data_IF_676151002577
#
_entry.id   IF_676151002577
#
_cell.length_a   1.000
_cell.length_b   1.000
_cell.length_c   1.000
_cell.angle_alpha   90.00
_cell.angle_beta   90.00
_cell.angle_gamma   90.00
#
_symmetry.space_group_name_H-M   'P 1'
#
loop_
_entity.id
_entity.type
_entity.pdbx_description
1 polymer ?
#
# COMPACT_ATOMS: atom_id res chain seq x y z
N UNK A 1 -12.68 -6.28 -12.98
CA UNK A 1 -13.63 -5.25 -12.38
C UNK A 1 -13.78 -5.60 -10.71
N UNK A 2 -12.76 -7.06 -10.27
CA UNK A 2 -12.86 -7.14 -8.95
C UNK A 2 -11.52 -6.62 -8.31
N UNK A 3 -10.72 -5.75 -8.77
CA UNK A 3 -9.14 -5.45 -8.58
C UNK A 3 -9.34 -4.30 -8.03
N UNK A 4 -10.56 -3.29 -8.03
CA UNK A 4 -10.69 -1.47 -8.11
C UNK A 4 -11.20 -1.80 -6.72
N UNK A 5 -11.39 -2.31 -5.41
CA UNK A 5 -12.03 -2.98 -4.04
C UNK A 5 -11.11 -2.29 -3.45
N UNK A 6 -9.43 -2.83 -3.94
CA UNK A 6 -8.70 -2.84 -2.47
C UNK A 6 -8.20 -3.89 -1.67
N UNK A 7 -9.60 -4.05 -1.26
CA UNK A 7 -9.74 -5.44 -0.43
C UNK A 7 -9.48 -6.73 -1.54
N UNK A 8 -9.76 -6.95 -2.60
CA UNK A 8 -9.65 -8.33 -3.46
C UNK A 8 -8.14 -8.51 -3.19
N UNK A 9 -6.94 -7.81 -3.27
CA UNK A 9 -5.28 -8.25 -3.62
C UNK A 9 -4.94 -8.89 -2.43
N UNK A 10 -5.69 -8.99 -1.33
CA UNK A 10 -4.90 -8.95 -0.41
C UNK A 10 -5.41 -10.56 -0.10
N UNK A 11 -6.92 -10.70 -0.53
CA UNK A 11 -7.21 -12.21 -0.68
C UNK A 11 -6.75 -12.96 -1.64
N UNK A 12 -6.45 -12.53 -2.96
CA UNK A 12 -5.91 -12.99 -4.38
C UNK A 12 -4.66 -13.62 -3.70
N UNK A 13 -3.94 -12.94 -3.48
CA UNK A 13 -2.63 -12.99 -2.84
C UNK A 13 -1.68 -14.16 -1.76
N UNK A 14 -3.04 -13.97 -0.66
CA UNK A 14 -3.57 -14.40 -0.14
C UNK A 14 -3.58 -16.33 -0.45
N UNK A 15 -4.38 -16.37 -0.83
CA UNK A 15 -5.05 -17.52 -1.24
C UNK A 15 -3.96 -18.25 -2.47
N UNK A 16 -3.43 -17.62 -3.58
CA UNK A 16 -2.70 -17.82 -4.37
C UNK A 16 -1.09 -18.75 -3.17
N UNK A 17 -0.81 -17.88 -2.16
CA UNK A 17 0.33 -17.85 -1.47
C UNK A 17 -0.02 -19.46 -0.60
N UNK A 18 -1.48 -19.70 -0.24
CA UNK A 18 -2.06 -21.11 0.36
C UNK A 18 -1.69 -21.96 -0.88
N UNK A 19 -2.23 -21.72 -1.95
CA UNK A 19 -2.14 -22.83 -2.73
C UNK A 19 -0.90 -23.23 -3.27
N UNK A 20 0.25 -22.56 -3.34
CA UNK A 20 1.60 -22.43 -3.75
C UNK A 20 2.27 -23.11 -2.53
N UNK A 21 2.01 -22.59 -1.29
CA UNK A 21 2.44 -23.99 0.06
C UNK A 21 1.55 -25.20 -0.10
N UNK A 22 0.47 -24.99 -0.14
CA UNK A 22 -0.32 -26.66 -0.21
C UNK A 22 0.57 -27.22 -1.15
N UNK A 23 0.66 -26.97 -2.06
CA UNK A 23 1.41 -28.08 -2.84
C UNK A 23 3.24 -28.50 -2.41
N UNK A 24 3.93 -27.20 -1.94
CA UNK A 24 5.08 -27.33 -1.45
C UNK A 24 5.16 -28.39 -0.41
N UNK A 25 3.94 -28.31 0.56
CA UNK A 25 3.87 -29.34 1.75
C UNK A 25 3.12 -30.65 1.28
N UNK A 26 2.80 -30.75 0.14
CA UNK A 26 1.97 -31.85 -0.39
C UNK A 26 2.77 -33.12 0.16
N UNK A 27 2.52 -33.93 1.55
CA UNK A 27 3.14 -34.92 1.93
C UNK A 27 1.94 -35.62 2.51
N UNK A 28 1.50 -36.88 1.74
CA UNK A 28 0.60 -37.74 1.53
C UNK A 28 0.45 -38.81 2.49
N UNK A 29 1.71 -39.46 2.82
CA UNK A 29 1.94 -40.11 4.11
C UNK A 29 2.08 -39.34 5.18
N UNK A 30 1.55 -38.65 5.79
CA UNK A 30 1.59 -37.56 6.95
C UNK A 30 0.18 -37.03 7.11
N UNK A 31 -0.54 -36.54 6.16
CA UNK A 31 -1.77 -36.36 5.97
C UNK A 31 -2.54 -36.91 5.87
N UNK A 32 -2.66 -37.93 5.57
CA UNK A 32 -3.68 -39.31 5.62
C UNK A 32 -3.64 -40.33 6.10
N UNK A 33 -2.38 -40.09 7.39
CA UNK A 33 -2.27 -41.44 8.58
C UNK A 33 -3.12 -41.44 9.18
N UNK A 34 -3.98 -40.65 9.80
CA UNK A 34 -5.25 -40.71 10.31
C UNK A 34 -6.54 -41.81 10.08
N UNK A 35 -6.68 -41.68 8.75
CA UNK A 35 -7.58 -42.25 7.85
C UNK A 35 -6.82 -43.51 7.41
N UNK A 36 -5.42 -43.78 6.91
CA UNK A 36 -4.62 -45.29 7.13
C UNK A 36 -4.98 -46.11 8.62
N UNK A 37 -5.01 -45.48 9.31
CA UNK A 37 -5.07 -46.39 10.62
C UNK A 37 -6.60 -46.28 10.87
N UNK A 38 -7.51 -45.23 11.06
CA UNK A 38 -9.15 -45.83 10.86
C UNK A 38 -9.82 -46.85 9.63
N UNK A 39 -9.39 -47.21 8.35
CA UNK A 39 -9.21 -48.24 7.46
C UNK A 39 -8.83 -49.43 8.04
N UNK A 40 -7.70 -49.80 9.04
CA UNK A 40 -6.85 -50.64 9.53
C UNK A 40 -7.95 -50.89 10.72
N UNK A 41 -8.26 -50.03 11.25
CA UNK A 41 -9.13 -50.35 12.35
C UNK A 41 -10.87 -50.82 11.98
N UNK A 42 -11.27 -50.90 10.68
CA UNK A 42 -12.52 -51.39 10.39
C UNK A 42 -13.08 -50.27 11.16
N UNK A 43 -13.25 -48.93 10.58
CA UNK A 43 -13.94 -48.11 11.51
C UNK A 43 -15.08 -47.51 10.60
N UNK A 44 -16.07 -47.28 10.38
CA UNK A 44 -17.52 -46.51 10.37
C UNK A 44 -17.39 -45.69 8.88
N UNK A 45 -18.10 -45.85 8.19
CA UNK A 45 -17.64 -44.56 6.91
C UNK A 45 -18.10 -43.11 7.47
N UNK A 46 -18.55 -43.07 8.54
CA UNK A 46 -18.31 -41.37 8.63
C UNK A 46 -17.25 -41.26 9.38
N UNK A 47 -16.83 -41.98 10.35
CA UNK A 47 -15.01 -41.58 10.64
C UNK A 47 -13.96 -41.69 9.78
N UNK A 48 -14.53 -42.68 8.46
CA UNK A 48 -13.18 -42.27 7.18
C UNK A 48 -13.54 -41.15 6.58
N UNK A 49 -14.76 -40.76 6.32
CA UNK A 49 -14.77 -39.75 5.47
C UNK A 49 -14.60 -38.14 6.38
N UNK A 50 -14.62 -38.26 7.78
CA UNK A 50 -14.09 -37.22 8.68
C UNK A 50 -12.85 -37.26 8.77
N UNK A 51 -11.61 -38.66 8.67
CA UNK A 51 -10.63 -38.49 8.44
C UNK A 51 -9.76 -38.25 7.04
N UNK A 52 -10.29 -38.24 6.24
CA UNK A 52 -10.25 -37.36 4.87
C UNK A 52 -10.65 -36.53 4.81
N UNK A 53 -11.56 -36.08 4.92
CA UNK A 53 -11.89 -34.49 5.16
C UNK A 53 -10.59 -33.63 6.06
N UNK A 54 -10.27 -34.15 7.11
CA UNK A 54 -9.24 -33.81 7.91
C UNK A 54 -8.06 -34.00 7.36
N UNK A 55 -7.70 -34.77 7.02
CA UNK A 55 -6.36 -35.51 6.22
C UNK A 55 -6.14 -34.08 4.95
N UNK A 56 -7.15 -33.48 4.70
CA UNK A 56 -6.75 -32.61 3.25
C UNK A 56 -6.46 -30.93 4.51
N UNK A 57 -7.10 -30.90 5.34
CA UNK A 57 -6.69 -29.76 6.32
C UNK A 57 -5.47 -30.45 7.26
N UNK A 58 -5.08 -31.41 7.35
CA UNK A 58 -3.64 -31.71 8.17
C UNK A 58 -2.49 -31.33 7.24
N UNK A 59 -2.57 -30.77 6.67
CA UNK A 59 -0.93 -29.73 5.50
C UNK A 59 -0.44 -28.94 6.82
N UNK A 60 0.96 -28.92 7.34
CA UNK A 60 1.70 -28.18 7.51
C UNK A 60 1.13 -26.49 7.07
N UNK A 61 1.22 -26.67 6.03
CA UNK A 61 0.73 -24.93 5.20
C UNK A 61 -0.40 -24.15 6.09
N UNK A 62 -1.31 -24.78 7.05
CA UNK A 62 -2.25 -24.52 7.57
C UNK A 62 -1.78 -24.21 8.88
N UNK A 63 -1.24 -25.06 9.12
CA UNK A 63 0.10 -24.48 10.47
C UNK A 63 0.72 -23.27 10.37
N UNK A 64 1.44 -23.11 9.43
CA UNK A 64 2.52 -22.05 8.99
C UNK A 64 1.88 -20.77 8.89
N UNK A 65 0.65 -21.01 8.23
CA UNK A 65 -0.17 -19.83 7.58
C UNK A 65 -0.95 -18.96 9.24
N UNK A 66 -0.72 -19.98 10.20
CA UNK A 66 -1.52 -19.66 11.87
C UNK A 66 -0.33 -18.92 12.53
N UNK A 67 0.52 -19.58 12.32
CA UNK A 67 1.77 -19.00 12.80
C UNK A 67 2.12 -17.60 12.15
N UNK A 68 2.44 -18.05 11.13
CA UNK A 68 3.05 -16.86 10.44
C UNK A 68 1.90 -15.46 10.33
N UNK A 69 0.59 -15.66 10.47
CA UNK A 69 -0.47 -14.58 11.00
C UNK A 69 -0.31 -13.90 12.57
N UNK A 70 -0.38 -14.77 13.46
CA UNK A 70 0.12 -14.53 14.75
C UNK A 70 1.25 -13.69 14.92
N UNK A 71 2.37 -13.88 13.82
CA UNK A 71 3.35 -13.62 14.13
C UNK A 71 3.19 -11.97 13.29
N UNK A 72 2.91 -11.71 12.46
CA UNK A 72 2.42 -10.51 12.24
C UNK A 72 1.49 -9.59 12.69
N UNK A 73 0.83 -10.10 13.68
CA UNK A 73 -0.17 -9.38 14.62
C UNK A 73 0.42 -8.90 15.46
N UNK A 74 1.36 -9.70 16.24
CA UNK A 74 1.97 -9.23 17.41
C UNK A 74 3.12 -8.39 17.01
N UNK A 75 3.65 -8.05 16.08
CA UNK A 75 4.30 -6.82 15.93
C UNK A 75 4.24 -5.59 15.85
N UNK A 76 4.62 -4.90 17.04
CA UNK A 76 4.69 -3.87 17.89
C UNK A 76 4.88 -2.48 16.59
N UNK A 77 5.37 -2.96 15.63
CA UNK A 77 5.52 -2.01 14.59
C UNK A 77 4.73 -2.00 13.69
N UNK A 78 3.89 -3.15 13.50
CA UNK A 78 2.88 -3.06 12.47
C UNK A 78 1.28 -2.51 13.00
N UNK A 79 1.44 -2.09 14.03
CA UNK A 79 0.49 -1.86 14.90
C UNK A 79 0.19 -0.14 14.52
N UNK A 80 1.27 0.47 14.17
CA UNK A 80 1.55 1.66 13.46
C UNK A 80 1.05 2.07 12.20
N UNK A 81 0.21 1.30 11.55
CA UNK A 81 -0.10 1.08 10.34
C UNK A 81 -1.62 1.56 10.26
N UNK A 82 -2.46 0.80 10.92
CA UNK A 82 -3.94 0.83 11.04
C UNK A 82 -4.16 2.47 11.69
N UNK A 83 -3.08 3.14 12.75
CA UNK A 83 -3.59 4.69 13.44
C UNK A 83 -2.75 5.37 12.30
N UNK A 84 -1.69 4.98 11.45
CA UNK A 84 -1.11 6.37 10.57
C UNK A 84 -2.30 6.19 9.62
N UNK A 85 -3.33 5.02 9.20
CA UNK A 85 -4.17 5.09 7.96
C UNK A 85 -5.29 5.95 8.66
N UNK A 86 -5.67 5.85 9.25
CA UNK A 86 -6.62 6.59 10.77
C UNK A 86 -6.75 8.46 10.58
N UNK A 87 -4.94 8.48 11.01
CA UNK A 87 -4.85 9.73 10.32
C UNK A 87 -4.82 10.22 8.93
N UNK A 88 -4.53 9.72 8.18
CA UNK A 88 -4.36 9.91 6.83
C UNK A 88 -5.95 10.05 6.42
N UNK A 89 -6.95 9.00 6.40
CA UNK A 89 -8.08 9.47 6.65
C UNK A 89 -9.06 10.39 7.07
N UNK A 90 -7.94 11.46 8.05
CA UNK A 90 -9.12 12.21 8.81
C UNK A 90 -8.30 13.27 7.94
N UNK A 91 -7.35 13.75 7.69
CA UNK A 91 -6.74 14.36 7.19
C UNK A 91 -7.44 14.47 5.20
N UNK A 92 -7.76 13.43 4.93
CA UNK A 92 -8.45 13.60 3.63
C UNK A 92 -9.81 13.82 3.99
N UNK A 93 -10.66 13.27 4.99
CA UNK A 93 -11.80 13.88 4.95
C UNK A 93 -12.34 15.16 5.30
N UNK A 94 -11.09 16.06 5.75
CA UNK A 94 -11.00 17.28 6.04
C UNK A 94 -10.90 18.54 5.29
N UNK A 95 -10.79 17.64 3.59
CA UNK A 95 -10.99 18.51 2.68
C UNK A 95 -10.30 19.66 2.73
N UNK A 96 -8.68 19.73 3.11
CA UNK A 96 -7.38 20.63 3.29
C UNK A 96 -7.21 20.68 2.19
N UNK A 97 -6.79 19.38 1.16
CA UNK A 97 -6.49 19.49 0.40
C UNK A 97 -6.68 20.64 -1.27
N UNK A 98 -7.91 20.59 -1.23
CA UNK A 98 -8.32 21.73 -2.28
C UNK A 98 -8.37 23.28 -1.71
N UNK A 99 -8.50 23.72 -0.55
CA UNK A 99 -8.15 24.68 -0.13
C UNK A 99 -6.55 24.77 -0.23
N UNK A 100 -5.76 24.12 0.19
CA UNK A 100 -4.18 23.91 0.08
C UNK A 100 -3.30 24.76 -1.16
N UNK A 101 -4.19 23.66 -2.32
CA UNK A 101 -3.57 23.79 -3.39
C UNK A 101 -4.34 25.48 -3.90
N UNK A 102 -6.04 25.79 -3.75
CA UNK A 102 -5.71 26.96 -4.19
C UNK A 102 -4.94 28.16 -3.37
N UNK A 103 -4.35 28.14 -2.16
CA UNK A 103 -3.94 28.88 -1.73
C UNK A 103 -2.25 28.93 -2.51
N UNK A 104 -1.86 27.43 -2.41
CA UNK A 104 -0.42 27.52 -3.15
C UNK A 104 -0.30 28.06 -4.30
N UNK A 105 -1.20 27.89 -4.95
CA UNK A 105 -1.35 28.56 -6.83
C UNK A 105 -1.60 29.97 -6.39
N UNK A 106 -2.28 31.11 -5.65
CA UNK A 106 -2.36 31.93 -5.24
C UNK A 106 -0.83 32.70 -4.93
N UNK A 107 -0.07 32.06 -3.99
CA UNK A 107 1.05 32.10 -3.67
C UNK A 107 2.46 32.33 -4.60
N UNK A 108 1.67 31.04 -5.64
CA UNK A 108 2.78 30.90 -6.80
C UNK A 108 2.58 31.46 -8.31
N UNK A 109 1.63 32.32 -8.15
CA UNK A 109 1.38 33.00 -9.36
C UNK A 109 2.57 33.80 -9.72
N UNK A 110 3.49 34.03 -9.38
CA UNK A 110 4.65 34.80 -10.26
C UNK A 110 5.85 33.86 -10.90
N UNK A 111 5.33 32.34 -10.55
CA UNK A 111 6.64 31.32 -10.90
C UNK A 111 5.53 30.64 -12.29
N UNK A 112 6.25 30.65 -13.34
CA UNK A 112 6.13 29.89 -14.40
C UNK A 112 5.57 29.05 -14.23
N UNK A 113 4.78 28.22 -15.06
CA UNK A 113 4.07 26.53 -14.84
C UNK A 113 3.21 26.63 -12.72
N UNK A 114 3.13 27.97 -12.70
CA UNK A 114 2.33 28.15 -10.89
C UNK A 114 1.40 27.08 -10.63
N UNK A 115 0.42 26.98 -11.64
CA UNK A 115 -0.10 25.30 -11.37
C UNK A 115 0.64 24.43 -11.24
N UNK A 116 1.36 23.78 -12.06
CA UNK A 116 2.33 22.50 -11.89
C UNK A 116 3.25 22.74 -10.56
N UNK A 117 3.77 23.89 -9.97
CA UNK A 117 4.64 23.86 -8.89
C UNK A 117 3.65 24.41 -8.18
N UNK A 118 2.05 24.29 -7.49
CA UNK A 118 1.06 24.72 -6.36
C UNK A 118 0.48 22.68 -6.72
N UNK A 119 0.55 22.13 -7.58
CA UNK A 119 0.55 20.92 -7.42
C UNK A 119 1.11 20.10 -6.78
N UNK A 120 2.49 20.60 -7.43
CA UNK A 120 3.48 19.78 -6.55
C UNK A 120 4.30 19.77 -5.24
N UNK A 121 3.84 21.00 -4.92
CA UNK A 121 4.15 21.34 -3.53
C UNK A 121 2.90 21.17 -3.04
N UNK A 122 1.45 20.39 -3.23
CA UNK A 122 0.51 19.97 -2.45
C UNK A 122 0.85 18.86 -2.31
N UNK A 123 0.89 18.25 -2.86
CA UNK A 123 1.36 16.39 -2.96
C UNK A 123 2.78 16.47 -2.01
N UNK A 124 3.40 17.52 -1.92
CA UNK A 124 4.56 17.19 -1.46
C UNK A 124 4.54 17.16 0.45
N UNK A 125 3.42 18.46 0.36
CA UNK A 125 2.88 18.38 2.18
C UNK A 125 2.11 17.57 2.00
N UNK A 126 0.70 16.87 1.31
CA UNK A 126 0.38 16.02 1.72
C UNK A 126 0.53 14.62 1.93
N UNK A 127 1.79 14.57 0.83
CA UNK A 127 2.47 13.19 1.07
C UNK A 127 2.78 12.95 2.86
N UNK A 128 3.10 14.09 3.21
CA UNK A 128 3.85 13.57 5.12
C UNK A 128 2.38 13.22 5.54
N UNK A 129 1.53 13.26 5.37
CA UNK A 129 0.15 13.31 6.07
C UNK A 129 -0.48 11.88 5.84
N UNK A 130 -0.30 11.40 4.50
CA UNK A 130 -1.38 10.49 3.95
C UNK A 130 -0.32 9.22 3.31
N UNK A 131 0.83 9.21 3.23
CA UNK A 131 1.49 7.94 2.72
C UNK A 131 1.22 7.17 2.08
N UNK A 132 0.00 7.80 0.78
CA UNK A 132 -0.94 6.52 -0.10
C UNK A 132 -0.65 7.57 -1.37
N UNK A 133 0.25 7.12 -2.52
CA UNK A 133 -0.13 6.98 -3.75
C UNK A 133 -1.12 7.26 -4.45
N UNK A 134 -2.35 6.01 -4.09
CA UNK A 134 -3.09 6.31 -4.81
C UNK A 134 -4.07 7.11 -4.61
N UNK A 135 -4.63 7.70 -3.27
CA UNK A 135 -5.58 8.64 -2.40
C UNK A 135 -5.08 9.91 -3.43
N UNK A 136 -3.47 10.72 -3.20
CA UNK A 136 -3.19 11.81 -3.76
C UNK A 136 -3.22 11.95 -5.28
N UNK A 137 -3.22 11.08 -5.66
CA UNK A 137 -3.07 11.32 -7.54
C UNK A 137 -4.30 11.48 -7.75
N UNK A 138 -5.39 10.41 -7.45
CA UNK A 138 -7.00 10.29 -7.94
C UNK A 138 -7.65 11.85 -7.50
N UNK A 139 -6.90 12.44 -6.20
CA UNK A 139 -7.98 13.70 -5.13
C UNK A 139 -6.91 14.82 -6.31
N UNK A 140 -5.85 14.81 -6.68
CA UNK A 140 -5.27 15.73 -7.34
C UNK A 140 -6.04 15.56 -9.19
N UNK A 141 -5.69 14.75 -9.45
CA UNK A 141 -6.20 14.28 -10.98
C UNK A 141 -7.87 14.86 -10.60
N UNK A 142 -8.67 14.90 -9.69
CA UNK A 142 -9.56 15.49 -9.95
C UNK A 142 -10.15 16.67 -9.41
N UNK A 143 -9.10 17.11 -9.24
CA UNK A 143 -9.18 18.69 -8.35
C UNK A 143 -8.05 19.87 -9.78
N UNK A 144 -6.39 19.30 -9.77
CA UNK A 144 -5.70 20.03 -10.28
C UNK A 144 -5.91 19.76 -12.05
N UNK A 145 -6.00 18.39 -12.34
CA UNK A 145 -5.57 18.25 -13.66
C UNK A 145 -6.67 18.90 -14.58
N UNK A 146 -7.97 19.26 -14.41
CA UNK A 146 -9.03 19.73 -14.75
C UNK A 146 -8.87 21.41 -14.99
N UNK A 147 -8.19 21.66 -14.11
CA UNK A 147 -7.88 23.16 -13.75
C UNK A 147 -6.38 23.57 -14.68
N UNK A 148 -5.70 22.50 -14.83
CA UNK A 148 -4.72 22.59 -15.94
C UNK A 148 -5.17 23.05 -17.77
N UNK A 149 -6.01 22.13 -17.70
CA UNK A 149 -6.38 21.79 -18.74
C UNK A 149 -7.04 23.15 -19.64
N UNK A 150 -7.90 23.85 -18.74
CA UNK A 150 -8.74 24.81 -18.94
C UNK A 150 -7.39 25.92 -19.26
N UNK A 151 -6.46 26.16 -18.43
CA UNK A 151 -5.27 26.81 -18.62
C UNK A 151 -4.07 27.30 -19.77
N UNK A 152 -4.64 25.92 -20.84
CA UNK A 152 -4.12 24.74 -21.98
C UNK A 152 -2.48 24.51 -21.76
N UNK A 153 -2.62 23.89 -21.00
CA UNK A 153 -1.23 22.72 -20.37
C UNK A 153 -1.85 22.10 -21.07
N UNK A 154 -0.40 21.19 -21.48
CA UNK A 154 -0.57 19.82 -22.31
C UNK A 154 -0.87 18.71 -21.60
N UNK A 155 -1.47 17.86 -21.73
CA UNK A 155 -2.11 16.61 -21.81
C UNK A 155 -0.99 15.72 -20.64
N UNK A 156 -0.08 15.49 -21.69
CA UNK A 156 1.18 14.68 -21.25
C UNK A 156 2.09 15.50 -20.11
N UNK A 157 2.16 16.58 -20.05
CA UNK A 157 2.59 17.22 -19.16
C UNK A 157 1.60 17.83 -17.79
N UNK A 158 0.85 17.94 -17.67
CA UNK A 158 0.01 17.87 -16.69
C UNK A 158 -0.55 16.41 -16.39
N UNK A 159 -0.72 15.05 -17.08
CA UNK A 159 -0.87 14.27 -16.26
C UNK A 159 0.37 13.75 -15.83
N UNK A 160 1.71 13.87 -16.35
CA UNK A 160 3.06 13.59 -15.92
C UNK A 160 3.52 14.00 -14.22
N UNK A 161 3.11 15.61 -14.24
CA UNK A 161 2.95 16.48 -12.63
C UNK A 161 2.08 15.75 -11.94
N UNK A 162 0.80 15.55 -12.16
CA UNK A 162 0.18 14.59 -10.68
C UNK A 162 0.35 13.42 -10.54
N UNK A 163 1.02 12.23 -11.47
CA UNK A 163 1.21 11.19 -11.27
C UNK A 163 2.39 10.73 -10.90
N UNK A 164 3.67 12.16 -10.94
CA UNK A 164 4.87 12.39 -10.44
C UNK A 164 5.08 13.05 -8.87
N UNK A 165 3.99 14.03 -8.71
CA UNK A 165 3.76 14.49 -7.46
C UNK A 165 3.02 13.64 -6.72
N UNK A 166 2.06 12.51 -6.80
CA UNK A 166 1.36 12.05 -6.19
C UNK A 166 2.55 10.58 -5.59
N UNK A 167 3.06 9.76 -6.73
CA UNK A 167 4.62 9.11 -6.08
C UNK A 167 5.28 9.61 -4.95
N UNK A 168 5.19 11.16 -4.54
CA UNK A 168 6.26 11.44 -3.63
C UNK A 168 5.28 11.06 -2.15
N UNK A 169 4.14 11.20 -2.05
CA UNK A 169 3.78 10.36 -0.84
C UNK A 169 4.32 8.93 -0.07
N UNK A 170 5.08 8.06 -1.54
CA UNK A 170 5.59 7.03 -0.64
C UNK A 170 6.96 7.51 0.20
N UNK A 171 8.07 8.50 -0.36
CA UNK A 171 8.95 8.90 0.34
C UNK A 171 8.97 9.49 0.84
N UNK A 172 8.52 10.54 1.21
CA UNK A 172 8.01 11.66 2.42
C UNK A 172 7.37 11.45 3.58
N UNK A 173 8.47 10.91 4.52
CA UNK A 173 7.76 10.60 5.99
C UNK A 173 6.70 11.55 6.21
N UNK A 174 5.66 10.41 7.19
CA UNK A 174 5.45 9.35 7.77
C UNK A 174 4.83 8.67 6.20
N UNK A 175 5.35 7.59 6.32
CA UNK A 175 4.93 6.53 4.96
C UNK A 175 4.46 5.13 5.38
N UNK A 176 3.66 4.53 5.21
CA UNK A 176 3.34 2.87 5.23
C UNK A 176 4.43 1.53 4.71
N UNK A 177 4.75 2.23 3.66
CA UNK A 177 5.87 1.77 3.14
C UNK A 177 7.28 1.63 3.82
N UNK A 178 7.50 2.65 4.61
CA UNK A 178 8.92 2.40 5.42
C UNK A 178 8.62 1.55 6.58
N UNK A 179 7.28 2.08 7.16
CA UNK A 179 7.31 1.19 8.20
C UNK A 179 7.13 0.12 8.06
N UNK A 180 6.26 -0.56 7.00
CA UNK A 180 6.66 -2.08 6.35
C UNK A 180 8.28 -2.69 6.18
N UNK A 181 8.71 -1.90 5.41
CA UNK A 181 10.09 -1.73 5.09
C UNK A 181 11.02 -2.06 6.50
N UNK A 182 10.77 -1.23 7.27
CA UNK A 182 11.28 -1.16 8.58
C UNK A 182 11.18 -2.47 9.45
N UNK A 183 9.95 -2.97 8.97
CA UNK A 183 9.67 -4.21 10.07
C UNK A 183 10.24 -5.51 9.38
N UNK A 184 10.36 -5.15 8.09
CA UNK A 184 10.89 -6.67 7.36
C UNK A 184 11.96 -6.89 7.73
N UNK A 185 12.82 -5.52 7.04
CA UNK A 185 14.42 -5.35 7.34
C UNK A 185 14.56 -5.57 8.75
N UNK A 186 14.15 -5.35 10.10
CA UNK A 186 14.92 -5.61 11.30
C UNK A 186 15.05 -4.08 11.87
N UNK A 187 14.97 -3.30 11.52
CA UNK A 187 15.26 -1.59 11.19
C UNK A 187 14.68 -0.76 11.54
N UNK A 188 15.57 -0.09 12.42
CA UNK A 188 14.32 0.91 13.32
C UNK A 188 13.14 2.09 12.33
N UNK A 189 11.83 1.84 12.39
CA UNK A 189 11.09 2.83 11.49
C UNK A 189 11.88 4.15 11.59
N UNK A 190 11.90 4.92 12.88
CA UNK A 190 12.38 6.72 12.76
C UNK A 190 13.88 6.78 12.15
N UNK A 191 14.85 5.54 11.99
CA UNK A 191 15.67 5.77 11.09
C UNK A 191 15.52 5.72 9.42
N UNK A 192 14.55 4.64 9.64
CA UNK A 192 13.82 5.02 8.06
C UNK A 192 13.34 6.46 7.69
N UNK A 193 12.39 6.79 8.55
CA UNK A 193 12.23 8.16 7.87
C UNK A 193 13.12 9.24 7.96
N UNK A 194 14.08 9.20 8.84
CA UNK A 194 15.58 10.09 8.46
C UNK A 194 16.03 10.06 7.47
N UNK A 195 16.35 8.59 6.93
CA UNK A 195 16.93 8.72 5.70
C UNK A 195 16.22 8.77 4.51
N UNK A 196 14.76 8.72 4.55
CA UNK A 196 14.15 8.78 3.29
C UNK A 196 13.77 10.34 3.22
N UNK A 197 13.92 11.24 4.15
CA UNK A 197 13.54 12.77 4.22
C UNK A 197 14.35 13.38 2.87
N UNK A 198 15.90 13.03 3.05
CA UNK A 198 16.57 14.18 2.31
C UNK A 198 16.42 13.58 0.59
N UNK A 199 16.14 12.56 -0.06
CA UNK A 199 15.96 11.80 -1.11
C UNK A 199 14.77 12.16 -1.71
N UNK A 200 13.61 12.15 -0.33
CA UNK A 200 12.34 12.53 -1.19
C UNK A 200 11.89 14.26 -1.35
N UNK A 201 13.04 14.94 0.08
CA UNK A 201 12.99 16.61 -0.29
C UNK A 201 13.53 17.04 -1.83
N UNK A 202 14.98 16.12 -1.85
CA UNK A 202 15.40 16.28 -2.97
C UNK A 202 14.52 15.96 -4.22
N UNK A 203 14.35 14.66 -4.41
CA UNK A 203 13.08 14.78 -5.21
C UNK A 203 11.81 15.34 -5.76
N UNK A 204 11.71 16.04 -4.66
CA UNK A 204 10.38 17.40 -4.94
C UNK A 204 11.18 18.32 -5.51
N UNK A 205 12.26 18.60 -5.18
CA UNK A 205 13.20 19.47 -5.05
C UNK A 205 13.51 19.68 -7.03
N UNK A 206 13.63 18.57 -7.67
CA UNK A 206 14.22 18.32 -8.73
C UNK A 206 12.89 18.35 -10.04
N UNK A 207 11.56 17.91 -9.36
CA UNK A 207 10.40 17.88 -10.08
C UNK A 207 10.19 19.35 -9.90
N UNK A 208 10.12 20.52 -8.98
CA UNK A 208 10.19 21.80 -9.11
C UNK A 208 10.72 22.23 -10.45
N UNK A 209 11.80 22.04 -10.03
CA UNK A 209 13.00 22.26 -11.18
C UNK A 209 12.60 22.05 -12.27
N UNK A 210 12.49 21.11 -12.30
CA UNK A 210 11.98 20.77 -14.05
C UNK A 210 10.52 21.26 -14.48
N UNK A 211 9.26 21.52 -13.37
CA UNK A 211 8.51 22.12 -13.85
C UNK A 211 8.88 23.62 -14.21
N UNK A 212 9.70 23.75 -13.48
CA UNK A 212 9.67 25.70 -13.56
C UNK A 212 10.47 25.94 -15.32
N UNK A 213 11.57 24.95 -15.47
CA UNK A 213 12.39 25.51 -16.49
C UNK A 213 11.79 24.93 -17.60
N UNK A 214 10.68 24.28 -17.57
CA UNK A 214 10.25 23.65 -18.66
C UNK A 214 8.27 24.66 -19.07
N UNK A 215 7.95 24.75 -18.06
CA UNK A 215 7.15 26.22 -18.86
C UNK A 215 7.28 27.39 -18.91
#
# INVERSE_FOLDING_TARGET
>A
MAIFLGFPVAFTLMALGVAFGYYAYLNPGRMWRAYERAVEDGADGWTLAEHWIGGFFNNRIFDLFVNQTYSVISNDVLTAIPLFLFMGYIVERANIIERLFGTLFIATRHVPGSMAVAALITCTLFATATGIVGAVVTLMGLLAFPAMLKARYDVRYASGVICAGGTLGILIPPSILLIVYGATAGVSVVRMYAAALLPGLLLAGLYLIYVVTMA
#
